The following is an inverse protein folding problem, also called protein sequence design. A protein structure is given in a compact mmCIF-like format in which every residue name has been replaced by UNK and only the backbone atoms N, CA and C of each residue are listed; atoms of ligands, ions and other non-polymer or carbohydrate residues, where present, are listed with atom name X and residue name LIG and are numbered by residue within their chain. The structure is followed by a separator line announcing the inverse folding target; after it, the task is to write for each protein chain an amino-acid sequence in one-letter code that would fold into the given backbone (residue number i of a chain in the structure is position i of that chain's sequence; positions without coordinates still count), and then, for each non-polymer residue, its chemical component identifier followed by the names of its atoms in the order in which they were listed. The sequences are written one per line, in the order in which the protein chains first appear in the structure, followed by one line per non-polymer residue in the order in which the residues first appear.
data_IF_053620013371
#
_entry.id   IF_053620013371
#
_cell.length_a   1.000
_cell.length_b   1.000
_cell.length_c   1.000
_cell.angle_alpha   90.00
_cell.angle_beta   90.00
_cell.angle_gamma   90.00
#
_symmetry.space_group_name_H-M   'P 1'
#
loop_
_entity.id
_entity.type
_entity.pdbx_description
1 polymer ?
#
# COMPACT_ATOMS: atom_id res chain seq x y z
N UNK A 1 -10.88 10.08 -2.08
CA UNK A 1 -12.17 9.06 -1.47
C UNK A 1 -13.69 10.49 -1.55
N UNK A 2 -13.14 11.70 -0.48
CA UNK A 2 -14.12 12.58 -0.27
C UNK A 2 -14.82 13.12 -1.30
N UNK A 3 -14.02 13.42 -2.11
CA UNK A 3 -14.40 14.46 -3.76
C UNK A 3 -15.70 13.33 -4.25
N UNK A 4 -15.08 11.72 -4.52
CA UNK A 4 -15.68 10.84 -5.37
C UNK A 4 -17.38 10.46 -4.38
N UNK A 5 -16.92 10.39 -3.45
CA UNK A 5 -18.17 10.05 -2.46
C UNK A 5 -19.32 10.68 -2.11
N UNK A 6 -19.09 12.48 -2.56
CA UNK A 6 -19.74 13.85 -2.60
C UNK A 6 -20.24 13.89 -3.72
N UNK A 7 -19.46 13.63 -5.13
CA UNK A 7 -20.04 13.59 -6.18
C UNK A 7 -20.68 12.64 -6.88
N UNK A 8 -20.42 11.11 -6.46
CA UNK A 8 -20.92 9.75 -7.12
C UNK A 8 -22.02 9.10 -5.69
N UNK A 9 -22.13 9.80 -4.27
CA UNK A 9 -23.28 9.45 -3.93
C UNK A 9 -24.92 9.22 -3.74
N UNK A 10 -24.97 8.08 -3.70
CA UNK A 10 -26.57 8.17 -3.79
C UNK A 10 -27.49 7.28 -2.43
N UNK A 11 -28.46 8.31 -2.21
CA UNK A 11 -29.66 8.01 -1.04
C UNK A 11 -29.26 6.48 -0.83
N UNK A 12 -29.30 6.19 0.61
CA UNK A 12 -29.53 5.14 1.04
C UNK A 12 -28.55 3.99 0.70
N UNK A 13 -27.81 4.38 0.03
CA UNK A 13 -26.58 3.70 -0.31
C UNK A 13 -24.84 3.50 0.20
N UNK A 14 -24.11 2.82 -0.23
CA UNK A 14 -22.60 2.77 -0.14
C UNK A 14 -21.58 2.87 -1.14
N UNK A 15 -20.81 4.16 -0.99
CA UNK A 15 -20.00 3.49 -2.36
C UNK A 15 -18.92 2.92 -2.37
N UNK A 16 -18.13 1.81 -2.99
CA UNK A 16 -17.54 0.81 -2.95
C UNK A 16 -16.46 1.37 -3.93
N UNK A 17 -15.11 1.76 -3.02
CA UNK A 17 -14.04 2.51 -4.16
C UNK A 17 -12.52 2.66 -3.43
N UNK A 18 -11.83 1.44 -3.38
CA UNK A 18 -10.73 1.75 -2.63
C UNK A 18 -9.79 2.67 -3.71
N UNK A 19 -9.41 2.78 -5.09
CA UNK A 19 -8.70 3.21 -5.99
C UNK A 19 -9.52 4.08 -7.03
N UNK A 20 -10.92 3.53 -7.29
CA UNK A 20 -11.32 3.77 -8.53
C UNK A 20 -13.16 3.27 -7.71
N UNK A 21 -13.95 3.67 -8.63
CA UNK A 21 -15.56 3.37 -8.25
C UNK A 21 -15.80 2.19 -8.90
N UNK A 22 -15.90 1.19 -7.92
CA UNK A 22 -16.61 -0.40 -8.53
C UNK A 22 -17.69 -0.39 -8.69
N UNK A 23 -18.26 0.02 -7.85
CA UNK A 23 -20.13 0.61 -7.71
C UNK A 23 -20.50 0.83 -6.24
N UNK A 24 -22.07 0.31 -6.08
CA UNK A 24 -22.69 1.03 -5.71
C UNK A 24 -23.32 -0.18 -4.50
N UNK A 25 -23.16 -0.26 -3.04
CA UNK A 25 -24.30 -1.55 -2.34
C UNK A 25 -25.03 -0.63 -1.35
N UNK A 26 -26.56 -0.93 -1.74
CA UNK A 26 -27.70 -0.87 -0.87
C UNK A 26 -27.35 -1.18 0.68
N UNK A 27 -27.76 0.24 1.34
CA UNK A 27 -28.09 0.02 2.58
C UNK A 27 -29.13 -0.98 2.89
N UNK A 28 -29.09 -2.02 3.99
CA UNK A 28 -30.41 -2.41 4.48
C UNK A 28 -30.85 -1.84 5.11
N UNK A 29 -32.45 -2.09 5.27
CA UNK A 29 -33.43 -0.90 5.54
C UNK A 29 -33.76 -0.96 7.32
N UNK A 30 -32.99 -1.72 7.80
CA UNK A 30 -32.94 -2.83 9.08
C UNK A 30 -31.25 -1.93 10.03
N UNK A 31 -30.59 -1.03 8.96
CA UNK A 31 -29.40 -0.52 9.18
C UNK A 31 -29.66 0.71 9.35
N UNK A 32 -28.82 1.19 10.18
CA UNK A 32 -28.82 2.98 10.13
C UNK A 32 -27.81 3.20 10.38
N UNK A 33 -27.00 4.29 9.60
CA UNK A 33 -25.32 5.18 10.17
C UNK A 33 -25.52 6.26 11.27
N UNK A 34 -24.90 6.60 12.44
CA UNK A 34 -24.74 7.76 13.18
C UNK A 34 -23.63 8.20 12.75
N UNK A 35 -23.31 9.47 12.31
CA UNK A 35 -21.95 10.57 12.90
C UNK A 35 -21.86 11.11 14.08
N UNK A 36 -21.27 10.71 15.02
CA UNK A 36 -20.85 11.29 16.45
C UNK A 36 -19.33 12.31 16.05
N UNK A 37 -19.61 13.64 16.43
CA UNK A 37 -19.10 14.45 16.45
C UNK A 37 -18.03 14.28 17.53
N UNK A 38 -16.75 14.08 17.77
CA UNK A 38 -16.16 13.95 18.60
C UNK A 38 -15.45 15.01 19.30
N UNK A 39 -15.95 16.93 18.58
CA UNK A 39 -15.54 17.85 19.32
C UNK A 39 -13.96 18.21 19.17
N UNK A 40 -12.99 17.17 18.93
CA UNK A 40 -11.92 17.43 18.60
C UNK A 40 -11.19 17.77 17.48
N UNK A 41 -10.66 19.51 17.16
CA UNK A 41 -9.92 19.13 15.36
C UNK A 41 -8.95 18.95 15.36
N UNK A 42 -9.20 17.83 13.81
CA UNK A 42 -8.09 17.07 13.68
C UNK A 42 -7.72 17.78 12.12
N UNK A 43 -6.71 18.05 11.63
CA UNK A 43 -5.79 19.05 10.57
C UNK A 43 -5.90 17.55 9.85
N UNK A 44 -6.45 17.12 8.47
CA UNK A 44 -6.02 16.48 7.51
C UNK A 44 -4.95 16.66 6.73
N UNK A 45 -4.14 17.59 6.92
CA UNK A 45 -3.40 18.26 5.95
C UNK A 45 -2.03 18.69 7.05
N UNK A 46 -1.74 17.49 8.29
CA UNK A 46 -1.04 18.40 8.87
C UNK A 46 0.85 17.35 8.69
N UNK A 47 1.71 18.07 9.45
CA UNK A 47 3.00 16.86 9.34
C UNK A 47 2.90 15.63 9.69
N UNK A 48 1.64 15.06 10.37
CA UNK A 48 1.46 13.86 11.00
C UNK A 48 0.96 13.02 9.35
N UNK A 49 -0.22 13.54 8.75
CA UNK A 49 -0.71 12.96 7.59
C UNK A 49 0.59 12.82 6.38
N UNK A 50 1.52 13.91 6.09
CA UNK A 50 2.40 13.41 5.32
C UNK A 50 3.44 12.29 5.69
N UNK A 51 3.85 12.24 7.41
CA UNK A 51 4.51 11.17 7.67
C UNK A 51 4.28 10.07 7.39
N UNK A 52 3.00 9.59 7.92
CA UNK A 52 1.85 8.62 7.26
C UNK A 52 2.10 8.59 5.78
N UNK A 53 1.73 9.32 4.99
CA UNK A 53 1.72 8.65 3.24
C UNK A 53 3.02 8.61 2.78
N UNK A 54 3.93 9.13 3.24
CA UNK A 54 5.36 8.67 3.40
C UNK A 54 5.99 7.23 3.58
N UNK A 55 5.68 7.15 4.63
CA UNK A 55 5.79 5.84 5.52
C UNK A 55 4.69 4.55 4.29
N UNK A 56 4.09 4.97 4.16
CA UNK A 56 2.84 3.84 2.81
C UNK A 56 3.81 4.17 1.81
N UNK A 57 4.08 5.21 0.97
CA UNK A 57 4.63 4.76 -0.28
C UNK A 57 6.69 4.16 -0.20
N UNK A 58 6.82 4.89 0.94
CA UNK A 58 8.19 3.79 1.27
C UNK A 58 8.08 2.24 1.47
N UNK A 59 6.65 2.34 2.17
CA UNK A 59 6.33 0.53 1.99
C UNK A 59 6.19 -0.38 0.81
N UNK A 60 5.04 0.25 -0.22
CA UNK A 60 5.28 0.33 -1.28
C UNK A 60 6.43 0.09 -2.29
N UNK A 61 7.43 1.00 -2.17
CA UNK A 61 8.89 0.69 -2.92
C UNK A 61 9.69 -0.33 -2.65
N UNK A 62 9.81 -0.85 -1.17
CA UNK A 62 10.38 -1.84 -0.44
C UNK A 62 9.96 -2.96 -0.89
N UNK A 63 8.47 -3.17 -1.27
CA UNK A 63 7.30 -4.35 -1.40
C UNK A 63 7.87 -4.60 -2.89
N UNK A 64 7.76 -3.70 -3.73
CA UNK A 64 8.12 -3.57 -4.97
C UNK A 64 9.74 -4.15 -5.08
N UNK A 65 10.86 -3.22 -4.91
CA UNK A 65 11.88 -4.22 -4.29
C UNK A 65 12.25 -5.84 -4.01
N UNK A 66 11.44 -5.99 -3.58
CA UNK A 66 11.49 -7.23 -2.94
C UNK A 66 11.07 -8.11 -3.73
N UNK A 67 9.81 -7.97 -4.16
CA UNK A 67 9.13 -8.77 -5.42
C UNK A 67 10.18 -8.97 -6.34
N UNK A 68 10.67 -7.73 -6.99
CA UNK A 68 11.86 -7.79 -8.05
C UNK A 68 12.77 -8.54 -7.72
N UNK A 69 13.60 -8.34 -6.71
CA UNK A 69 14.23 -9.56 -6.62
C UNK A 69 14.17 -10.79 -6.06
N UNK A 70 13.51 -11.38 -5.65
CA UNK A 70 12.38 -12.44 -5.69
C UNK A 70 12.85 -13.28 -7.19
N UNK A 71 11.88 -12.45 -7.98
CA UNK A 71 11.87 -12.50 -9.43
C UNK A 71 12.86 -13.03 -10.32
N UNK A 72 13.87 -11.99 -9.90
CA UNK A 72 15.47 -11.95 -10.66
C UNK A 72 16.35 -13.65 -10.13
N UNK A 73 15.39 -14.36 -9.21
CA UNK A 73 16.18 -15.13 -8.41
C UNK A 73 15.49 -16.04 -9.23
N UNK A 74 14.08 -15.93 -9.58
CA UNK A 74 13.64 -17.31 -10.05
C UNK A 74 13.69 -17.38 -11.65
N UNK A 75 14.37 -16.29 -12.50
CA UNK A 75 14.56 -16.39 -13.78
C UNK A 75 16.24 -17.16 -13.82
N UNK A 76 16.54 -18.39 -14.79
CA UNK A 76 17.23 -19.15 -14.85
C UNK A 76 18.38 -18.56 -15.27
N UNK A 77 19.54 -18.26 -14.56
CA UNK A 77 20.77 -18.35 -14.71
C UNK A 77 21.35 -19.06 -16.15
N UNK A 78 22.24 -19.44 -16.60
CA UNK A 78 22.31 -20.84 -17.48
C UNK A 78 23.08 -21.65 -17.69
N UNK A 79 22.79 -21.86 -16.31
CA UNK A 79 23.59 -23.40 -15.28
C UNK A 79 22.23 -24.09 -14.64
N UNK A 80 21.32 -25.10 -15.73
CA UNK A 80 20.25 -25.99 -15.39
C UNK A 80 20.21 -26.42 -14.41
N UNK A 81 19.71 -25.96 -13.11
CA UNK A 81 18.94 -26.64 -12.27
C UNK A 81 17.08 -26.04 -12.20
N UNK A 82 16.63 -27.34 -12.94
CA UNK A 82 15.17 -26.72 -13.03
C UNK A 82 14.60 -27.41 -11.51
N UNK A 83 14.01 -25.48 -11.26
CA UNK A 83 13.05 -25.43 -10.08
C UNK A 83 10.79 -26.00 -11.28
N UNK A 84 10.75 -27.24 -10.83
CA UNK A 84 9.33 -27.40 -11.60
C UNK A 84 8.63 -27.40 -10.75
N UNK A 85 8.64 -26.35 -9.68
CA UNK A 85 7.55 -26.06 -8.51
C UNK A 85 7.59 -24.85 -8.24
N UNK A 86 7.47 -24.10 -9.29
CA UNK A 86 6.57 -22.41 -9.16
C UNK A 86 5.67 -22.84 -10.39
N UNK A 87 4.50 -22.87 -9.71
CA UNK A 87 3.51 -22.94 -10.17
C UNK A 87 3.36 -21.86 -11.32
N UNK A 88 2.75 -21.69 -12.26
CA UNK A 88 2.98 -20.28 -13.29
C UNK A 88 2.11 -19.10 -12.34
N UNK A 89 1.46 -19.32 -11.75
CA UNK A 89 0.31 -18.19 -11.23
C UNK A 89 1.31 -17.55 -10.48
N UNK A 90 2.34 -18.06 -9.55
CA UNK A 90 2.67 -17.83 -8.66
C UNK A 90 4.15 -16.93 -8.77
N UNK A 91 4.41 -17.48 -10.12
CA UNK A 91 5.42 -16.32 -10.88
C UNK A 91 4.60 -15.06 -11.32
N UNK A 92 3.55 -15.14 -11.49
CA UNK A 92 2.57 -14.15 -12.53
C UNK A 92 2.02 -13.25 -11.09
N UNK A 93 2.08 -13.59 -10.27
CA UNK A 93 1.61 -12.86 -8.87
C UNK A 93 3.04 -12.34 -8.45
N UNK A 94 4.03 -12.53 -7.88
CA UNK A 94 5.36 -11.85 -7.93
C UNK A 94 5.46 -10.62 -8.83
N UNK A 95 5.47 -10.99 -10.23
CA UNK A 95 5.79 -10.17 -11.59
C UNK A 95 4.74 -8.95 -10.99
N UNK A 96 3.40 -9.00 -10.55
CA UNK A 96 2.01 -8.21 -10.38
C UNK A 96 2.85 -7.51 -9.13
N UNK A 97 3.22 -7.75 -7.79
CA UNK A 97 3.80 -7.16 -7.23
C UNK A 97 5.15 -6.22 -6.89
N UNK A 98 5.96 -6.84 -7.78
CA UNK A 98 7.16 -6.06 -8.86
C UNK A 98 6.55 -5.00 -9.39
N UNK A 99 5.27 -5.02 -9.70
CA UNK A 99 4.85 -3.73 -10.35
C UNK A 99 3.70 -3.10 -9.66
N UNK A 100 3.31 -3.03 -8.49
CA UNK A 100 2.29 -2.82 -7.71
C UNK A 100 2.19 -1.35 -7.84
N UNK A 101 1.19 -0.81 -8.18
CA UNK A 101 0.76 0.49 -8.33
C UNK A 101 0.46 0.94 -6.96
N UNK A 102 -0.94 0.23 -6.89
CA UNK A 102 -1.42 0.70 -5.28
C UNK A 102 -1.46 -0.63 -4.22
N UNK A 103 -0.56 0.00 -3.02
CA UNK A 103 -0.52 -0.98 -1.62
C UNK A 103 -1.85 -2.06 -1.40
N UNK A 104 -3.60 -1.73 -1.88
CA UNK A 104 -4.78 -2.08 -1.48
C UNK A 104 -4.70 -3.09 -2.81
N UNK A 105 -3.96 -3.16 -3.67
CA UNK A 105 -4.15 -4.43 -4.67
C UNK A 105 -2.96 -5.59 -4.55
N UNK A 106 -2.36 -5.20 -3.31
CA UNK A 106 -1.91 -6.92 -1.98
C UNK A 106 -3.01 -7.22 -1.53
N UNK A 107 -2.87 -8.49 -1.30
CA UNK A 107 -3.69 -9.15 -0.60
C UNK A 107 -3.42 -8.76 1.25
N UNK A 108 -3.68 -8.89 1.98
CA UNK A 108 -3.24 -8.76 3.36
C UNK A 108 -3.09 -10.53 3.83
N UNK A 109 -3.82 -11.19 3.46
CA UNK A 109 -2.39 -12.75 3.97
C UNK A 109 -1.06 -12.71 3.27
N UNK A 110 -1.37 -12.40 1.34
CA UNK A 110 0.12 -12.02 0.58
C UNK A 110 1.03 -11.25 1.49
N UNK A 111 0.97 -10.09 1.69
CA UNK A 111 1.46 -9.32 2.42
C UNK A 111 2.12 -9.66 3.74
N UNK A 112 1.01 -10.50 5.03
CA UNK A 112 1.70 -10.69 6.00
C UNK A 112 2.59 -12.28 6.41
N UNK A 113 2.14 -13.03 4.83
CA UNK A 113 2.80 -14.16 4.71
C UNK A 113 4.38 -13.69 4.03
N UNK A 114 4.50 -12.85 3.41
CA UNK A 114 6.01 -12.88 2.73
C UNK A 114 6.43 -11.19 3.10
N UNK A 115 5.78 -10.46 3.67
CA UNK A 115 6.35 -8.76 3.58
C UNK A 115 6.52 -8.19 5.03
N UNK A 116 5.77 -8.27 5.92
CA UNK A 116 5.22 -7.91 6.64
C UNK A 116 6.53 -8.06 7.56
N UNK A 117 7.21 -9.06 7.77
CA UNK A 117 8.56 -9.36 8.98
C UNK A 117 9.81 -8.78 8.03
N UNK A 118 9.57 -8.68 7.28
CA UNK A 118 10.95 -7.42 5.75
C UNK A 118 11.00 -6.64 5.97
N UNK A 119 9.78 -5.54 5.87
CA UNK A 119 9.34 -4.53 6.22
C UNK A 119 10.06 -3.61 7.56
N UNK A 120 10.98 -2.70 7.73
CA UNK A 120 10.81 -2.30 8.89
C UNK A 120 10.02 -1.39 9.74
N UNK A 121 10.29 -1.14 11.21
CA UNK A 121 8.85 -0.60 11.69
C UNK A 121 9.15 0.99 11.25
N UNK A 122 10.15 1.10 11.07
CA UNK A 122 10.74 2.54 11.00
C UNK A 122 11.98 2.78 10.22
N UNK A 123 12.58 4.04 9.41
CA UNK A 123 13.37 4.47 8.59
C UNK A 123 13.80 5.42 8.78
N UNK A 124 15.27 6.15 8.87
CA UNK A 124 15.70 7.55 8.58
C UNK A 124 15.18 7.54 7.42
N UNK A 125 14.99 8.79 6.92
CA UNK A 125 14.79 9.74 5.66
C UNK A 125 16.38 9.62 4.67
N UNK A 126 16.98 9.27 5.07
CA UNK A 126 18.83 9.33 4.89
C UNK A 126 19.13 8.06 4.21
N UNK A 127 18.84 6.66 5.22
CA UNK A 127 19.15 5.63 4.80
C UNK A 127 18.27 4.90 3.60
N UNK A 128 17.20 5.10 3.68
CA UNK A 128 15.68 5.21 2.64
C UNK A 128 16.54 5.70 1.62
N UNK A 129 16.80 6.97 0.82
CA UNK A 129 17.21 7.22 -0.24
C UNK A 129 18.36 6.78 -0.33
N UNK A 130 19.59 6.71 0.27
CA UNK A 130 20.68 5.73 0.02
C UNK A 130 20.92 4.67 -1.04
N UNK A 131 19.54 3.81 -0.31
CA UNK A 131 19.02 2.42 -0.85
C UNK A 131 18.09 2.65 -2.43
N UNK A 132 17.13 3.40 -1.78
CA UNK A 132 15.87 3.41 -2.79
C UNK A 132 15.63 4.93 -3.65
N UNK A 133 16.37 5.30 -3.60
CA UNK A 133 17.06 6.49 -4.15
C UNK A 133 15.18 7.66 -4.12
N UNK A 134 14.18 7.56 -4.24
CA UNK A 134 12.96 8.03 -3.88
C UNK A 134 11.87 6.87 -3.21
N UNK A 135 10.52 7.74 -2.82
CA UNK A 135 9.80 6.79 -3.01
C UNK A 135 8.11 6.46 -3.86
N UNK A 136 8.84 7.55 -4.86
CA UNK A 136 7.90 7.74 -5.86
C UNK A 136 6.38 7.94 -5.45
N UNK A 137 6.49 9.46 -4.76
CA UNK A 137 4.81 10.04 -4.45
C UNK A 137 5.42 11.58 -5.71
N UNK A 138 4.34 12.02 -5.83
CA UNK A 138 4.27 13.18 -6.36
C UNK A 138 4.21 13.87 -5.41
N UNK A 139 4.05 13.98 -4.74
CA UNK A 139 2.95 15.19 -3.35
C UNK A 139 3.69 15.50 -2.40
N UNK A 140 4.85 14.25 -1.57
CA UNK A 140 5.34 14.58 -0.90
C UNK A 140 7.03 14.36 -0.75
N UNK A 141 8.16 15.16 -0.18
CA UNK A 141 9.20 14.72 -0.03
C UNK A 141 9.73 14.75 1.18
N UNK A 142 11.04 13.49 0.71
CA UNK A 142 11.19 12.93 1.91
C UNK A 142 12.28 13.81 2.62
N UNK A 143 12.42 14.31 4.10
CA UNK A 143 13.27 15.03 4.76
C UNK A 143 14.46 13.95 5.31
N UNK A 144 15.44 14.07 4.83
CA UNK A 144 17.36 12.96 5.02
C UNK A 144 17.05 13.06 7.05
N UNK A 145 16.27 13.98 7.70
CA UNK A 145 16.83 14.17 8.86
C UNK A 145 15.80 13.58 9.56
N UNK A 146 14.64 13.35 9.16
CA UNK A 146 13.78 12.71 9.49
C UNK A 146 13.16 10.79 9.85
N UNK A 147 12.96 10.47 10.78
CA UNK A 147 12.41 9.02 10.78
C UNK A 147 10.70 8.88 10.16
N UNK A 148 11.11 8.03 9.60
CA UNK A 148 9.50 7.37 8.82
C UNK A 148 9.01 6.04 9.47
N UNK A 149 7.80 6.22 10.18
CA UNK A 149 7.02 4.54 10.31
C UNK A 149 6.74 4.01 8.90
N UNK A 150 7.29 2.77 8.97
CA UNK A 150 7.02 2.11 7.33
C UNK A 150 5.82 1.20 7.60
N UNK A 151 6.01 -0.01 8.87
CA UNK A 151 5.38 -1.26 8.28
C UNK A 151 4.04 -0.56 8.97
N UNK A 152 3.64 -0.10 9.45
CA UNK A 152 2.07 -0.03 10.19
C UNK A 152 1.04 0.96 8.90
N UNK A 153 2.13 2.02 8.33
CA UNK A 153 1.41 2.60 7.40
C UNK A 153 1.20 2.10 6.20
N UNK A 154 2.18 1.19 5.95
CA UNK A 154 1.91 0.21 4.46
C UNK A 154 0.93 -0.67 4.98
N UNK A 155 0.90 -1.49 6.37
CA UNK A 155 -0.26 -2.54 6.43
C UNK A 155 -1.80 -1.63 6.69
N UNK A 156 -2.09 -0.88 7.23
CA UNK A 156 -3.11 0.42 6.82
C UNK A 156 -3.60 -0.16 5.49
N UNK A 157 -3.10 0.27 4.11
CA UNK A 157 -3.23 0.78 2.82
C UNK A 157 -3.40 -0.83 2.34
N UNK A 158 -3.61 -1.74 2.99
CA UNK A 158 -3.58 -3.06 2.32
C UNK A 158 -4.56 -3.86 2.58
#
# INVERSE_FOLDING_TARGET
MDQMTSACGEANKLLAMPAEVIGIVEIPSHICFWGIDSGIRHSVGGADYGSVRIGAFMGRKMIKSIASSTLSRSLPSANGLIIDELEDDSVNLIKAEASLDYLCNLSPHRYEALYAKMLPESILGETFLEKYIDHSDAVTVIDEKRTYVVRAPAKSYI
#
